data_IF_945618486275
#
_entry.id   IF_945618486275
#
_cell.length_a   1.000
_cell.length_b   1.000
_cell.length_c   1.000
_cell.angle_alpha   90.00
_cell.angle_beta   90.00
_cell.angle_gamma   90.00
#
_symmetry.space_group_name_H-M   'P 1'
#
loop_
_entity.id
_entity.type
_entity.pdbx_description
1 polymer ?
#
# COMPACT_ATOMS: atom_id res chain seq x y z
N UNK A 1 92.48 88.81 -40.53
CA UNK A 1 91.47 88.48 -40.87
C UNK A 1 91.55 87.42 -41.88
N UNK A 2 92.32 87.51 -42.47
CA UNK A 2 92.45 86.86 -43.68
C UNK A 2 92.71 85.18 -43.93
N UNK A 3 94.24 85.41 -42.58
CA UNK A 3 94.90 84.26 -42.78
C UNK A 3 94.74 82.99 -41.31
N UNK A 4 93.28 83.51 -40.38
CA UNK A 4 92.84 82.69 -39.62
C UNK A 4 91.35 81.94 -40.05
N UNK A 5 90.95 82.99 -41.13
CA UNK A 5 89.94 82.21 -41.68
C UNK A 5 90.28 81.36 -42.96
N UNK A 6 91.42 81.15 -43.66
CA UNK A 6 92.17 79.93 -43.75
C UNK A 6 92.39 78.41 -42.93
N UNK A 7 93.22 78.86 -41.54
CA UNK A 7 93.23 77.67 -40.73
C UNK A 7 91.56 77.48 -40.48
N UNK A 8 90.73 77.88 -40.07
CA UNK A 8 89.61 77.39 -39.82
C UNK A 8 88.75 76.65 -40.42
N UNK A 9 88.97 77.16 -42.00
CA UNK A 9 88.39 77.02 -42.99
C UNK A 9 88.99 75.09 -43.08
N UNK A 10 90.25 74.98 -43.18
CA UNK A 10 91.13 73.66 -43.30
C UNK A 10 90.58 72.61 -42.02
N UNK A 11 90.60 72.88 -40.53
CA UNK A 11 90.13 72.74 -39.66
C UNK A 11 88.67 71.79 -39.70
N UNK A 12 88.19 72.94 -40.61
CA UNK A 12 86.50 72.46 -40.35
C UNK A 12 86.35 71.16 -41.79
N UNK A 13 86.98 71.21 -42.76
CA UNK A 13 87.16 70.52 -43.60
C UNK A 13 87.79 69.11 -43.06
N UNK A 14 88.32 69.05 -42.26
CA UNK A 14 89.21 67.56 -41.31
C UNK A 14 88.42 67.35 -40.46
N UNK A 15 87.39 68.44 -39.77
CA UNK A 15 86.49 67.45 -38.81
C UNK A 15 85.16 66.45 -39.83
N UNK A 16 85.11 67.61 -41.20
CA UNK A 16 83.88 67.20 -41.77
C UNK A 16 84.49 66.22 -42.20
N UNK A 17 85.61 65.59 -43.01
CA UNK A 17 86.07 64.46 -43.13
C UNK A 17 86.32 63.41 -42.16
N UNK A 18 86.34 63.73 -40.90
CA UNK A 18 86.49 63.12 -39.65
C UNK A 18 85.13 62.55 -39.27
N UNK A 19 84.54 63.60 -39.08
CA UNK A 19 82.61 63.20 -39.21
C UNK A 19 81.97 62.22 -40.41
N UNK A 20 82.69 62.41 -41.53
CA UNK A 20 81.97 61.50 -42.76
C UNK A 20 82.59 59.75 -42.34
N UNK A 21 83.85 59.81 -41.98
CA UNK A 21 84.60 58.20 -41.48
C UNK A 21 83.89 57.91 -40.79
N UNK A 22 83.64 58.41 -39.25
CA UNK A 22 82.68 58.33 -38.64
C UNK A 22 81.53 57.50 -38.88
N UNK A 23 80.80 58.57 -39.50
CA UNK A 23 79.30 58.42 -40.61
C UNK A 23 79.89 56.88 -41.38
N UNK A 24 80.55 56.74 -41.95
CA UNK A 24 81.33 55.56 -42.93
C UNK A 24 81.47 53.94 -41.89
N UNK A 25 81.95 54.41 -41.31
CA UNK A 25 82.23 52.99 -40.00
C UNK A 25 81.15 52.65 -39.38
N UNK A 26 80.09 54.27 -38.77
CA UNK A 26 78.98 53.93 -38.19
C UNK A 26 78.01 52.64 -39.26
N UNK A 27 77.94 53.40 -40.26
CA UNK A 27 77.39 53.03 -41.64
C UNK A 27 77.44 51.53 -42.05
N UNK A 28 79.12 51.34 -42.10
CA UNK A 28 78.98 49.65 -42.21
C UNK A 28 78.81 48.88 -41.09
N UNK A 29 79.07 49.39 -39.90
CA UNK A 29 78.53 48.84 -38.46
C UNK A 29 77.41 48.60 -39.04
N UNK A 30 76.43 49.15 -39.37
CA UNK A 30 74.78 48.96 -39.20
C UNK A 30 74.49 47.57 -40.51
N UNK A 31 75.33 48.16 -41.17
CA UNK A 31 74.82 47.33 -42.55
C UNK A 31 75.20 45.69 -42.16
N UNK A 32 77.39 45.78 -41.45
CA UNK A 32 77.29 44.65 -40.77
C UNK A 32 76.21 43.77 -39.96
N UNK A 33 75.77 44.42 -39.01
CA UNK A 33 74.44 44.24 -38.25
C UNK A 33 73.16 43.93 -38.75
N UNK A 34 72.99 43.99 -39.40
CA UNK A 34 71.86 44.03 -40.78
C UNK A 34 72.31 42.26 -40.95
N UNK A 35 73.84 42.52 -42.35
CA UNK A 35 73.71 41.21 -42.53
C UNK A 35 73.71 40.27 -41.52
N UNK A 36 74.52 40.22 -40.23
CA UNK A 36 74.69 38.85 -39.24
C UNK A 36 73.88 38.51 -38.00
N UNK A 37 72.69 39.49 -37.80
CA UNK A 37 71.46 39.49 -36.98
C UNK A 37 70.18 39.35 -37.80
N UNK A 38 69.91 40.18 -38.97
CA UNK A 38 68.96 40.23 -39.57
C UNK A 38 68.44 38.73 -40.12
N UNK A 39 68.71 37.48 -40.71
CA UNK A 39 69.08 36.67 -41.29
C UNK A 39 68.73 35.65 -39.47
N UNK A 40 68.62 35.90 -38.83
CA UNK A 40 68.26 34.80 -37.57
C UNK A 40 67.39 35.75 -36.89
N UNK A 41 66.78 36.92 -37.26
CA UNK A 41 65.49 37.10 -36.36
C UNK A 41 64.63 36.20 -37.72
N UNK A 42 63.11 35.95 -36.78
CA UNK A 42 62.38 35.24 -37.29
C UNK A 42 61.41 36.27 -37.87
N UNK A 43 61.25 36.03 -39.11
CA UNK A 43 59.97 36.97 -39.85
C UNK A 43 58.50 37.10 -38.74
N UNK A 44 58.41 35.90 -38.55
CA UNK A 44 57.14 35.10 -37.55
C UNK A 44 57.11 34.10 -36.35
N UNK A 45 56.79 34.55 -35.27
CA UNK A 45 56.72 33.68 -34.02
C UNK A 45 55.05 33.15 -34.22
N UNK A 46 55.01 32.17 -33.96
CA UNK A 46 53.66 31.49 -33.59
C UNK A 46 53.75 31.28 -32.13
N UNK A 47 52.81 31.96 -31.42
CA UNK A 47 52.55 31.84 -29.61
C UNK A 47 51.02 30.91 -30.01
N UNK A 48 51.08 29.97 -28.97
CA UNK A 48 50.13 29.37 -28.34
C UNK A 48 49.15 30.41 -27.37
N UNK A 49 47.79 30.46 -27.47
CA UNK A 49 47.06 31.15 -26.15
C UNK A 49 47.25 30.93 -24.77
N UNK A 50 47.65 32.07 -24.17
CA UNK A 50 48.22 31.93 -22.09
C UNK A 50 49.37 30.98 -22.15
N UNK A 51 50.31 30.82 -23.51
CA UNK A 51 51.67 30.32 -23.17
C UNK A 51 52.47 31.94 -22.56
N UNK A 52 54.02 31.52 -22.05
CA UNK A 52 54.90 32.46 -22.16
C UNK A 52 55.68 32.90 -23.46
N UNK A 53 55.53 34.10 -23.74
CA UNK A 53 56.58 34.07 -24.71
C UNK A 53 58.13 35.46 -24.07
N UNK A 54 59.41 34.97 -24.46
CA UNK A 54 60.47 35.79 -24.56
C UNK A 54 60.92 36.64 -25.39
N UNK A 55 61.67 37.59 -25.03
CA UNK A 55 62.32 38.22 -26.42
C UNK A 55 63.40 37.39 -27.76
N UNK A 56 64.04 36.21 -26.98
CA UNK A 56 64.79 35.32 -27.41
C UNK A 56 64.19 34.33 -28.66
N UNK A 57 62.81 34.19 -28.31
CA UNK A 57 61.99 33.27 -29.29
C UNK A 57 62.02 33.60 -30.52
N UNK A 58 62.02 35.11 -30.67
CA UNK A 58 62.08 35.91 -32.29
C UNK A 58 63.54 35.51 -32.77
N UNK A 59 64.74 35.04 -32.41
CA UNK A 59 65.98 35.18 -32.42
C UNK A 59 66.22 33.95 -33.19
N UNK A 60 67.14 33.01 -34.15
CA UNK A 60 67.41 32.13 -34.27
C UNK A 60 68.97 31.43 -33.58
N UNK A 61 68.89 30.54 -32.77
CA UNK A 61 70.50 30.55 -32.35
C UNK A 61 70.52 31.49 -31.35
N UNK A 62 71.76 31.52 -30.61
CA UNK A 62 72.01 31.86 -29.20
C UNK A 62 72.52 33.46 -29.57
N UNK A 63 72.09 34.23 -29.24
CA UNK A 63 72.04 35.89 -29.18
C UNK A 63 72.58 36.40 -28.06
N UNK A 64 73.60 36.77 -27.85
CA UNK A 64 74.71 37.65 -26.44
C UNK A 64 73.98 38.69 -26.85
N UNK A 65 72.85 39.54 -27.05
CA UNK A 65 73.05 41.17 -26.84
C UNK A 65 71.53 40.98 -26.31
N UNK A 66 71.48 42.19 -25.22
CA UNK A 66 69.81 42.89 -25.00
C UNK A 66 68.90 42.58 -26.22
N UNK A 67 67.80 42.32 -25.59
CA UNK A 67 66.62 42.34 -26.78
C UNK A 67 65.62 43.35 -26.29
N UNK A 68 65.37 44.20 -26.49
CA UNK A 68 64.07 45.54 -26.37
C UNK A 68 62.96 45.22 -27.12
N UNK A 69 62.09 45.13 -26.84
CA UNK A 69 60.75 45.05 -27.77
C UNK A 69 59.47 46.08 -27.67
N UNK A 70 59.13 46.33 -28.75
CA UNK A 70 57.98 47.22 -28.76
C UNK A 70 56.94 46.78 -30.13
N UNK A 71 55.43 46.68 -29.72
CA UNK A 71 54.81 46.80 -28.00
C UNK A 71 55.67 45.94 -27.33
N UNK A 72 55.51 46.10 -25.92
CA UNK A 72 56.12 45.22 -24.52
C UNK A 72 55.37 43.88 -24.58
N UNK A 73 56.16 42.45 -24.46
CA UNK A 73 55.39 41.49 -25.07
C UNK A 73 54.00 41.07 -23.39
N UNK A 74 54.62 42.29 -22.45
CA UNK A 74 53.98 41.27 -21.30
C UNK A 74 52.68 42.03 -21.38
N UNK A 75 52.46 43.05 -22.11
CA UNK A 75 50.83 43.76 -22.93
C UNK A 75 50.43 42.83 -23.67
N UNK A 76 50.59 42.51 -24.18
CA UNK A 76 50.22 41.04 -25.68
C UNK A 76 49.57 39.86 -25.07
N UNK A 77 48.04 39.77 -24.73
CA UNK A 77 47.54 38.94 -23.93
C UNK A 77 46.51 38.46 -24.84
N UNK A 78 45.74 38.74 -25.75
CA UNK A 78 45.24 38.63 -26.42
C UNK A 78 44.89 37.85 -27.83
N UNK A 79 44.57 36.86 -28.66
CA UNK A 79 45.01 36.32 -29.65
C UNK A 79 44.95 37.58 -31.00
N UNK A 80 45.41 37.32 -31.69
CA UNK A 80 45.76 38.21 -32.34
C UNK A 80 47.08 38.40 -33.24
N UNK A 81 47.63 39.54 -34.59
CA UNK A 81 48.44 39.34 -35.10
C UNK A 81 49.42 40.72 -34.20
N UNK A 82 50.58 40.65 -34.09
CA UNK A 82 51.32 41.72 -33.66
C UNK A 82 52.17 42.30 -34.46
N UNK A 83 52.68 43.29 -34.78
CA UNK A 83 54.14 43.91 -35.33
C UNK A 83 55.00 44.05 -33.95
N UNK A 84 55.89 43.35 -34.08
CA UNK A 84 57.20 43.35 -33.01
C UNK A 84 58.41 44.08 -33.62
N UNK A 85 58.91 45.29 -33.17
CA UNK A 85 59.92 45.81 -33.09
C UNK A 85 60.62 45.11 -31.98
N UNK A 86 62.00 44.84 -33.05
CA UNK A 86 63.00 44.59 -32.10
C UNK A 86 64.58 45.32 -32.17
N UNK A 87 64.98 46.11 -30.98
CA UNK A 87 65.81 46.48 -30.94
C UNK A 87 67.61 46.10 -30.33
N UNK A 88 68.23 45.89 -30.88
CA UNK A 88 69.23 45.19 -30.54
C UNK A 88 70.75 45.78 -31.26
N UNK A 89 71.10 46.44 -29.76
CA UNK A 89 72.93 47.30 -30.26
C UNK A 89 72.18 48.55 -30.95
N UNK A 90 71.22 48.97 -30.83
CA UNK A 90 70.51 50.27 -31.27
C UNK A 90 70.41 50.22 -32.46
N UNK A 91 69.98 49.04 -33.37
CA UNK A 91 69.47 49.13 -34.56
C UNK A 91 68.08 48.71 -34.40
N UNK A 92 67.18 48.47 -35.70
CA UNK A 92 65.58 48.03 -35.04
C UNK A 92 65.52 46.75 -36.48
N UNK A 93 64.78 45.87 -35.81
CA UNK A 93 64.48 44.67 -36.52
C UNK A 93 62.83 44.62 -36.52
N UNK A 94 61.97 44.28 -37.51
CA UNK A 94 61.09 43.86 -37.39
C UNK A 94 60.59 42.02 -37.66
N UNK A 95 59.52 42.05 -36.21
CA UNK A 95 58.94 40.10 -36.49
C UNK A 95 57.63 40.60 -36.39
N UNK A 96 56.98 39.14 -36.38
CA UNK A 96 55.65 39.44 -36.30
C UNK A 96 55.05 38.49 -35.23
N UNK A 97 54.61 38.88 -34.36
CA UNK A 97 54.05 37.48 -33.59
C UNK A 97 52.46 37.24 -33.50
N UNK A 98 52.24 36.20 -34.35
CA UNK A 98 51.30 35.76 -34.12
C UNK A 98 50.44 34.78 -33.25
N UNK A 99 49.56 35.32 -32.54
CA UNK A 99 48.97 34.61 -30.57
C UNK A 99 47.79 34.30 -31.50
N UNK A 100 47.54 32.47 -31.05
CA UNK A 100 46.79 31.92 -31.69
C UNK A 100 46.02 31.00 -30.72
N UNK A 101 44.91 30.54 -31.00
CA UNK A 101 44.24 29.34 -29.42
C UNK A 101 44.12 28.05 -30.76
N UNK A 102 44.84 27.12 -30.69
CA UNK A 102 44.44 26.08 -31.61
C UNK A 102 44.51 24.49 -30.85
N UNK A 103 44.53 24.98 -29.48
CA UNK A 103 43.92 24.12 -28.12
C UNK A 103 42.75 23.54 -28.33
N UNK A 104 42.27 22.77 -28.96
CA UNK A 104 40.93 22.27 -28.43
C UNK A 104 40.49 22.22 -26.41
N UNK A 105 39.50 22.09 -25.73
CA UNK A 105 38.69 21.98 -25.02
C UNK A 105 39.08 20.54 -24.29
N UNK A 106 39.32 20.51 -23.05
CA UNK A 106 39.27 19.00 -22.68
C UNK A 106 38.17 18.66 -21.83
N UNK A 107 37.36 17.77 -22.14
CA UNK A 107 36.02 17.21 -22.13
C UNK A 107 36.56 15.80 -20.97
N UNK A 108 35.84 15.14 -20.36
CA UNK A 108 35.44 14.56 -19.38
C UNK A 108 34.01 14.46 -19.33
N UNK A 109 33.08 13.24 -19.69
CA UNK A 109 31.68 12.66 -19.64
C UNK A 109 31.74 11.92 -18.54
N UNK A 110 29.78 12.07 -18.16
CA UNK A 110 29.58 11.16 -16.85
C UNK A 110 28.32 10.59 -18.54
N UNK A 111 28.30 9.02 -17.99
CA UNK A 111 26.12 8.67 -18.46
C UNK A 111 25.69 9.34 -17.42
N UNK A 112 24.19 9.33 -17.77
CA UNK A 112 23.00 10.04 -17.25
C UNK A 112 22.21 9.18 -17.75
N UNK A 113 21.16 8.94 -16.99
CA UNK A 113 19.93 8.10 -16.72
C UNK A 113 18.23 9.52 -16.31
N UNK A 114 17.77 9.18 -17.22
CA UNK A 114 16.32 9.56 -16.74
C UNK A 114 14.92 8.60 -16.78
N UNK A 115 13.88 9.40 -16.51
CA UNK A 115 12.61 8.49 -16.61
C UNK A 115 11.93 9.31 -18.10
N UNK A 116 11.07 8.83 -18.80
CA UNK A 116 10.48 9.29 -19.92
C UNK A 116 9.54 10.51 -19.20
N UNK A 117 9.10 10.42 -18.02
CA UNK A 117 8.30 11.63 -17.84
C UNK A 117 9.09 13.21 -17.36
N UNK A 118 10.36 12.40 -17.43
CA UNK A 118 11.49 13.92 -16.99
C UNK A 118 11.83 14.80 -18.19
N UNK A 119 12.32 15.75 -18.11
CA UNK A 119 12.64 16.75 -18.95
C UNK A 119 14.08 16.15 -19.59
N UNK A 120 14.32 16.31 -20.95
CA UNK A 120 15.90 16.23 -21.51
C UNK A 120 17.01 16.77 -20.91
N UNK A 121 17.96 16.07 -20.55
CA UNK A 121 19.30 16.21 -19.94
C UNK A 121 19.86 17.64 -20.72
N UNK A 122 19.98 18.25 -19.71
CA UNK A 122 21.41 19.27 -21.01
C UNK A 122 22.61 18.80 -20.99
N UNK A 123 23.55 19.35 -22.11
CA UNK A 123 24.95 18.73 -22.19
C UNK A 123 25.75 19.19 -20.81
N UNK A 124 25.69 20.37 -20.45
CA UNK A 124 26.24 20.53 -18.97
C UNK A 124 26.21 19.24 -17.97
N UNK A 125 24.90 18.23 -17.70
CA UNK A 125 24.97 16.83 -16.98
C UNK A 125 25.53 15.77 -17.11
N UNK A 126 26.34 16.33 -18.61
CA UNK A 126 26.70 14.64 -18.96
C UNK A 126 28.30 15.46 -18.90
N UNK A 127 28.32 16.16 -18.25
CA UNK A 127 30.03 17.27 -18.07
C UNK A 127 30.77 16.52 -16.55
N UNK A 128 31.57 15.98 -16.65
CA UNK A 128 32.47 15.92 -15.10
C UNK A 128 33.23 16.94 -14.87
N UNK A 129 34.40 16.94 -16.08
CA UNK A 129 35.09 17.99 -16.39
C UNK A 129 35.29 18.84 -17.64
N UNK A 130 35.47 19.90 -17.68
CA UNK A 130 36.04 21.01 -18.60
C UNK A 130 36.44 22.24 -18.46
N UNK A 131 37.69 22.19 -19.00
CA UNK A 131 39.07 22.69 -18.88
C UNK A 131 39.39 23.41 -20.54
N UNK A 132 39.35 24.87 -20.44
CA UNK A 132 39.53 25.77 -21.83
C UNK A 132 40.66 26.87 -20.78
N UNK A 133 41.28 27.55 -21.76
CA UNK A 133 41.92 28.95 -21.06
C UNK A 133 40.83 29.47 -21.92
N UNK A 134 40.21 29.82 -23.00
CA UNK A 134 38.87 30.53 -23.50
C UNK A 134 37.88 30.20 -22.99
N UNK A 135 36.69 30.81 -23.80
CA UNK A 135 35.11 30.48 -23.27
C UNK A 135 34.68 29.33 -23.93
N UNK A 136 34.10 28.33 -23.30
CA UNK A 136 33.40 27.39 -23.81
C UNK A 136 32.17 27.37 -24.43
N UNK A 137 31.32 26.94 -25.70
CA UNK A 137 29.94 26.72 -25.54
C UNK A 137 29.80 24.79 -25.68
N UNK A 138 29.14 24.68 -25.51
CA UNK A 138 28.69 22.86 -25.25
C UNK A 138 27.36 22.99 -25.67
N UNK A 139 27.42 21.52 -26.54
CA UNK A 139 26.22 21.26 -27.67
C UNK A 139 26.33 19.63 -27.24
N UNK A 140 24.67 19.39 -27.33
CA UNK A 140 24.72 17.96 -27.29
C UNK A 140 24.02 17.68 -28.64
N UNK A 141 23.85 16.13 -29.32
CA UNK A 141 23.55 15.95 -30.39
C UNK A 141 22.58 15.80 -30.65
N UNK A 142 21.07 15.75 -31.27
CA UNK A 142 20.05 14.98 -31.09
C UNK A 142 19.15 14.14 -30.10
N UNK A 143 18.47 14.25 -29.47
CA UNK A 143 17.85 12.98 -28.53
C UNK A 143 16.13 12.92 -28.94
N UNK A 144 16.16 11.55 -29.15
CA UNK A 144 14.62 10.95 -29.33
C UNK A 144 14.28 10.44 -27.96
N UNK A 145 12.98 10.78 -27.46
CA UNK A 145 12.34 10.83 -25.93
C UNK A 145 11.82 9.91 -26.23
N UNK A 146 12.03 8.50 -26.30
CA UNK A 146 12.15 7.05 -26.47
C UNK A 146 12.86 6.09 -25.37
N UNK A 147 11.90 5.49 -24.26
CA UNK A 147 12.53 4.66 -23.84
C UNK A 147 13.64 3.82 -24.67
N UNK A 148 14.88 3.50 -23.99
CA UNK A 148 15.98 2.76 -24.29
C UNK A 148 17.28 3.42 -23.99
N UNK A 149 18.64 2.67 -24.26
CA UNK A 149 19.64 3.20 -24.13
C UNK A 149 19.94 4.08 -25.72
N UNK A 150 20.92 5.40 -25.61
CA UNK A 150 20.82 5.99 -27.01
C UNK A 150 22.30 6.62 -26.25
N UNK A 151 23.32 6.62 -27.74
CA UNK A 151 24.23 7.04 -27.22
C UNK A 151 24.17 9.13 -27.72
N UNK A 152 24.97 9.81 -27.46
CA UNK A 152 24.68 11.71 -27.27
C UNK A 152 26.25 11.77 -27.25
N UNK A 153 26.57 12.91 -28.33
CA UNK A 153 27.69 13.50 -28.87
C UNK A 153 27.40 14.78 -28.21
N UNK A 154 28.65 15.29 -27.09
CA UNK A 154 28.61 16.19 -26.45
C UNK A 154 29.76 17.04 -27.12
N UNK A 155 29.46 18.10 -27.52
CA UNK A 155 30.55 18.92 -28.60
C UNK A 155 31.22 20.44 -27.90
N UNK A 156 32.19 20.38 -27.17
CA UNK A 156 32.99 21.37 -26.33
C UNK A 156 33.63 22.10 -28.03
N UNK A 157 33.12 23.70 -27.93
CA UNK A 157 33.78 24.34 -29.19
C UNK A 157 34.18 26.01 -28.13
N UNK A 158 35.58 26.00 -28.09
CA UNK A 158 35.98 27.26 -27.62
C UNK A 158 35.44 28.37 -28.57
N UNK A 159 35.79 29.19 -28.30
CA UNK A 159 35.63 30.74 -28.58
C UNK A 159 35.94 31.09 -29.94
N UNK A 160 37.42 30.80 -30.21
CA UNK A 160 38.20 30.56 -31.48
C UNK A 160 38.16 29.06 -32.25
N UNK A 161 36.50 28.15 -32.38
CA UNK A 161 36.54 26.89 -33.14
C UNK A 161 37.01 26.20 -33.19
N UNK A 162 38.02 25.86 -31.97
CA UNK A 162 38.50 24.87 -31.66
C UNK A 162 37.31 23.61 -30.89
N UNK A 163 37.80 22.52 -31.27
CA UNK A 163 36.37 21.40 -31.09
C UNK A 163 37.29 20.39 -29.91
N UNK A 164 36.10 19.39 -29.16
CA UNK A 164 36.42 18.33 -28.66
C UNK A 164 34.86 17.88 -28.65
N UNK A 165 34.77 15.99 -29.17
CA UNK A 165 33.80 15.90 -29.27
C UNK A 165 33.73 14.51 -28.48
N UNK A 166 32.67 13.84 -27.60
CA UNK A 166 33.13 12.82 -26.81
C UNK A 166 31.67 12.20 -27.02
N UNK A 167 31.66 11.08 -26.69
CA UNK A 167 30.41 10.33 -26.61
C UNK A 167 30.08 9.89 -24.90
N UNK A 168 28.77 10.25 -24.40
CA UNK A 168 28.21 9.52 -23.39
C UNK A 168 26.81 8.49 -23.56
N UNK A 169 26.71 7.58 -22.58
CA UNK A 169 25.06 6.89 -22.96
C UNK A 169 24.24 7.92 -21.81
N UNK A 170 23.05 7.66 -22.48
CA UNK A 170 21.70 8.55 -21.92
C UNK A 170 20.97 6.99 -22.17
N UNK A 171 20.66 7.13 -20.64
CA UNK A 171 19.50 6.00 -20.66
C UNK A 171 18.07 6.27 -20.06
N UNK A 172 16.97 6.44 -20.79
CA UNK A 172 15.52 6.97 -20.73
C UNK A 172 14.74 5.94 -19.94
N UNK A 173 14.44 5.68 -19.07
CA UNK A 173 13.52 4.23 -18.62
C UNK A 173 12.32 4.75 -18.52
N UNK A 174 11.42 3.88 -19.03
CA UNK A 174 9.93 4.01 -18.17
C UNK A 174 9.57 3.63 -16.89
N UNK A 175 8.90 4.48 -15.97
CA UNK A 175 8.68 3.76 -14.96
C UNK A 175 7.10 3.27 -14.89
N UNK A 176 7.09 1.33 -14.82
CA UNK A 176 6.44 0.86 -14.50
C UNK A 176 5.66 0.21 -13.31
N UNK A 177 6.63 0.50 -12.35
CA UNK A 177 6.51 -0.06 -11.26
C UNK A 177 5.39 0.93 -10.18
N UNK A 178 4.49 -0.11 -9.89
CA UNK A 178 2.94 0.47 -9.19
C UNK A 178 2.98 0.50 -7.63
N UNK A 179 2.37 0.94 -6.72
CA UNK A 179 2.54 1.49 -5.27
C UNK A 179 2.35 0.45 -4.65
N UNK A 180 2.92 -0.16 -3.46
CA UNK A 180 3.09 -1.08 -2.71
C UNK A 180 2.30 -1.02 -1.39
N UNK A 181 1.52 -2.14 -1.31
CA UNK A 181 0.71 -2.09 -0.16
C UNK A 181 1.75 -2.62 1.34
N UNK A 182 1.15 -2.13 2.63
CA UNK A 182 1.51 -2.33 3.87
C UNK A 182 0.25 -2.55 4.61
N UNK A 183 0.78 -3.44 5.36
CA UNK A 183 -0.44 -3.46 6.97
C UNK A 183 -1.63 -3.96 6.70
N UNK A 184 -1.75 -5.27 5.29
CA UNK A 184 -2.65 -5.76 5.07
C UNK A 184 -2.82 -7.08 5.59
N UNK A 185 -2.56 -7.37 7.27
CA UNK A 185 -2.85 -8.64 7.95
C UNK A 185 -4.35 -8.67 8.37
N UNK A 186 -4.08 -9.87 8.53
CA UNK A 186 -6.29 -10.67 8.50
C UNK A 186 -6.84 -9.81 9.40
N UNK A 187 -7.84 -9.16 9.60
CA UNK A 187 -8.94 -9.03 10.25
C UNK A 187 -9.83 -10.23 10.73
N UNK A 188 -10.22 -10.19 12.47
CA UNK A 188 -11.29 -10.85 12.82
C UNK A 188 -12.13 -10.23 13.55
N UNK A 189 -13.65 -10.26 13.11
CA UNK A 189 -14.13 -9.66 14.00
C UNK A 189 -15.72 -10.50 13.89
N UNK A 190 -16.44 -9.86 14.64
CA UNK A 190 -17.93 -10.84 15.03
C UNK A 190 -18.72 -10.10 14.01
N UNK A 191 -20.25 -10.77 13.62
CA UNK A 191 -20.90 -10.93 12.83
C UNK A 191 -21.76 -9.64 13.35
N UNK A 192 -21.70 -8.81 12.46
CA UNK A 192 -22.52 -7.20 12.41
C UNK A 192 -21.79 -5.84 12.88
N UNK A 193 -20.22 -6.35 12.84
CA UNK A 193 -19.42 -5.56 13.29
C UNK A 193 -19.15 -5.30 12.05
N UNK A 194 -18.66 -4.01 11.87
CA UNK A 194 -18.35 -2.46 10.49
C UNK A 194 -16.75 -2.17 10.76
N UNK A 195 -15.27 -2.89 10.57
CA UNK A 195 -14.35 -2.05 11.39
C UNK A 195 -13.86 -1.13 10.18
N UNK A 196 -12.83 -0.25 10.52
CA UNK A 196 -12.62 0.74 9.39
C UNK A 196 -11.72 0.26 9.06
N UNK A 197 -11.59 -0.23 7.48
CA UNK A 197 -10.47 -0.86 6.55
C UNK A 197 -9.55 -0.55 6.19
N UNK A 198 -9.09 1.34 6.07
CA UNK A 198 -7.81 2.04 6.07
C UNK A 198 -7.32 2.05 6.81
N UNK A 199 -7.76 1.80 8.18
CA UNK A 199 -6.85 2.35 9.38
C UNK A 199 -5.46 1.27 9.49
N UNK A 200 -4.30 1.91 9.33
CA UNK A 200 -3.57 0.68 9.81
C UNK A 200 -2.97 -0.09 8.44
N UNK A 201 -3.39 0.65 7.36
CA UNK A 201 -2.87 0.85 5.83
C UNK A 201 -1.86 1.59 4.87
N UNK A 202 -1.34 1.51 4.63
CA UNK A 202 -0.61 2.36 3.47
C UNK A 202 -0.31 1.55 2.20
N UNK A 203 -0.13 2.64 1.33
CA UNK A 203 0.57 2.41 -0.13
C UNK A 203 1.38 3.55 -0.87
N UNK A 204 2.92 2.99 -1.09
CA UNK A 204 3.64 3.65 -1.55
C UNK A 204 4.25 3.59 -2.46
N UNK A 205 4.54 4.48 -3.62
CA UNK A 205 5.12 4.35 -4.70
C UNK A 205 6.66 4.46 -4.14
N UNK A 206 7.74 3.91 -5.26
CA UNK A 206 9.14 3.86 -4.92
C UNK A 206 9.35 5.77 -5.45
N UNK A 207 9.11 6.42 -6.26
CA UNK A 207 9.37 7.90 -6.62
C UNK A 207 8.08 9.14 -6.39
N UNK A 208 6.85 8.61 -6.26
CA UNK A 208 6.04 9.71 -5.72
C UNK A 208 5.78 9.48 -4.16
N UNK A 209 6.45 8.52 -3.57
CA UNK A 209 5.92 8.55 -2.32
C UNK A 209 4.54 7.78 -1.85
N UNK A 210 4.00 8.16 -1.12
CA UNK A 210 2.84 7.96 -0.08
C UNK A 210 1.53 8.21 -1.39
N UNK A 211 0.95 7.01 -1.46
CA UNK A 211 -0.12 7.36 -2.86
C UNK A 211 -1.72 7.07 -2.24
N UNK A 212 -2.66 7.85 -2.49
CA UNK A 212 -4.58 6.87 -1.87
C UNK A 212 -4.50 5.50 -2.65
N UNK A 213 -5.59 5.52 -2.03
CA UNK A 213 -5.81 4.19 -2.32
C UNK A 213 -7.51 3.47 -2.12
N UNK A 214 -8.07 2.72 -2.64
CA UNK A 214 -9.31 2.48 -3.05
C UNK A 214 -9.74 1.56 -2.27
N UNK A 215 -10.51 0.92 -1.07
CA UNK A 215 -11.14 -0.39 -0.70
C UNK A 215 -12.17 -1.01 -1.21
N UNK A 216 -12.85 -1.81 -1.85
CA UNK A 216 -13.70 -3.10 -2.40
C UNK A 216 -14.20 -3.79 -1.46
N UNK A 217 -14.81 -3.98 -0.62
CA UNK A 217 -15.29 -4.70 0.37
C UNK A 217 -16.87 -5.48 -0.38
N UNK A 218 -17.58 -5.11 -1.38
CA UNK A 218 -18.81 -5.53 -1.88
C UNK A 218 -19.41 -7.19 -1.92
N UNK A 219 -18.14 -8.23 -1.73
CA UNK A 219 -18.68 -9.17 -1.20
C UNK A 219 -18.24 -10.02 0.10
N UNK A 220 -18.43 -8.75 0.95
CA UNK A 220 -17.96 -9.45 2.47
C UNK A 220 -19.37 -9.15 2.75
N UNK A 221 -20.00 -10.23 3.32
CA UNK A 221 -21.18 -10.67 4.60
C UNK A 221 -20.78 -10.28 5.70
N UNK A 222 -20.43 -9.05 6.07
CA UNK A 222 -20.28 -8.97 7.45
C UNK A 222 -21.72 -9.36 8.41
N UNK A 223 -22.88 -9.90 8.33
CA UNK A 223 -23.64 -10.38 9.14
C UNK A 223 -23.87 -11.80 8.82
N UNK A 224 -22.69 -12.36 8.38
CA UNK A 224 -22.60 -14.21 8.19
C UNK A 224 -21.35 -14.29 8.59
N UNK A 225 -20.73 -15.46 9.89
CA UNK A 225 -20.25 -16.00 9.54
C UNK A 225 -19.31 -16.38 8.51
N UNK A 226 -17.83 -16.36 7.97
CA UNK A 226 -17.10 -16.68 7.59
C UNK A 226 -16.10 -15.71 6.99
N UNK A 227 -14.94 -16.37 5.86
CA UNK A 227 -13.65 -15.54 5.19
C UNK A 227 -13.89 -15.05 4.10
N UNK A 228 -13.97 -13.84 3.98
CA UNK A 228 -13.90 -12.88 3.06
C UNK A 228 -12.62 -12.05 2.37
N UNK A 229 -12.86 -12.06 1.09
CA UNK A 229 -11.31 -11.23 0.53
C UNK A 229 -12.17 -10.06 0.44
N UNK A 230 -10.74 -8.91 1.18
CA UNK A 230 -11.66 -7.80 0.55
C UNK A 230 -10.39 -7.08 -0.82
N UNK A 231 -10.52 -5.87 -1.47
CA UNK A 231 -9.13 -6.01 -2.17
C UNK A 231 -9.27 -3.94 -2.24
N UNK A 232 -7.77 -3.81 -2.30
CA UNK A 232 -7.21 -2.51 -2.13
C UNK A 232 -6.96 -2.26 -3.55
N UNK A 233 -6.80 -1.34 -4.08
CA UNK A 233 -6.27 -0.72 -5.43
C UNK A 233 -5.41 0.85 -4.70
N UNK A 234 -4.73 0.99 -5.76
CA UNK A 234 -3.43 2.11 -5.76
C UNK A 234 -3.30 2.16 -6.67
N UNK A 235 -3.14 3.85 -7.13
CA UNK A 235 -2.35 4.30 -8.69
C UNK A 235 -1.35 5.97 -8.31
N UNK A 236 -0.38 5.33 -9.06
CA UNK A 236 0.52 6.66 -8.96
C UNK A 236 -0.33 7.86 -9.60
N UNK A 237 0.99 8.57 -10.28
CA UNK A 237 0.81 9.58 -10.75
C UNK A 237 0.95 9.08 -12.32
N UNK A 238 1.85 8.38 -12.73
CA UNK A 238 1.46 7.62 -14.68
C UNK A 238 1.09 6.94 -14.25
N UNK A 239 0.15 6.46 -13.49
CA UNK A 239 -1.22 5.48 -13.74
C UNK A 239 -0.80 4.14 -13.45
N UNK A 240 0.49 3.63 -12.98
CA UNK A 240 0.67 1.90 -12.83
C UNK A 240 -0.33 1.85 -11.11
N UNK A 241 -1.21 0.39 -11.54
CA UNK A 241 -1.47 -0.03 -10.48
C UNK A 241 -1.03 -1.02 -9.90
N UNK A 242 -1.44 -0.69 -8.63
CA UNK A 242 -1.76 -2.16 -7.69
C UNK A 242 -2.63 -2.71 -6.93
N UNK A 243 -3.26 -4.08 -7.22
CA UNK A 243 -4.23 -4.36 -6.52
C UNK A 243 -3.91 -5.58 -5.81
N UNK A 244 -3.95 -5.33 -4.24
CA UNK A 244 -3.92 -6.35 -3.12
C UNK A 244 -5.16 -6.64 -2.71
N UNK A 245 -5.03 -8.10 -1.83
CA UNK A 245 -6.35 -8.57 -1.02
C UNK A 245 -5.70 -8.59 0.35
N UNK A 246 -6.79 -8.49 1.54
CA UNK A 246 -7.00 -8.62 2.51
C UNK A 246 -7.88 -9.34 2.93
N UNK A 247 -7.33 -10.39 3.90
CA UNK A 247 -8.43 -11.13 4.41
C UNK A 247 -9.37 -11.27 5.54
N UNK A 248 -10.93 -10.98 5.60
CA UNK A 248 -11.12 -10.42 6.64
C UNK A 248 -12.14 -12.17 7.34
N UNK A 249 -12.17 -12.31 8.35
CA UNK A 249 -12.79 -13.29 9.54
C UNK A 249 -14.04 -12.88 10.46
N UNK A 250 -15.24 -13.13 9.53
CA UNK A 250 -16.33 -13.12 10.30
C UNK A 250 -16.58 -14.50 11.16
N UNK A 251 -16.77 -13.69 12.53
CA UNK A 251 -16.91 -15.32 13.66
C UNK A 251 -18.28 -14.68 14.34
N UNK A 252 -19.30 -15.90 14.57
CA UNK A 252 -20.00 -15.73 15.20
C UNK A 252 -19.87 -15.64 16.33
N UNK A 253 -20.90 -14.84 16.92
CA UNK A 253 -21.12 -14.47 18.60
C UNK A 253 -22.16 -15.73 18.87
N UNK A 254 -21.48 -16.34 19.76
CA UNK A 254 -22.65 -17.42 20.52
C UNK A 254 -22.79 -16.66 21.86
N UNK A 255 -24.17 -16.37 22.28
CA UNK A 255 -24.88 -15.89 23.17
C UNK A 255 -24.86 -17.81 24.42
N UNK A 256 -24.94 -17.90 25.30
CA UNK A 256 -25.02 -18.88 26.05
C UNK A 256 -25.45 -18.54 27.68
N UNK A 257 -26.39 -19.21 28.61
CA UNK A 257 -26.76 -18.83 29.87
C UNK A 257 -26.03 -19.88 30.17
N UNK A 258 -25.04 -19.30 30.99
CA UNK A 258 -24.13 -20.02 32.18
C UNK A 258 -24.72 -21.20 33.07
N UNK A 259 -24.04 -22.25 33.08
CA UNK A 259 -24.62 -22.96 33.90
C UNK A 259 -25.86 -23.59 34.46
N UNK A 260 -26.60 -23.76 33.24
CA UNK A 260 -27.93 -23.94 32.86
C UNK A 260 -28.13 -25.36 33.54
N UNK A 261 -28.73 -26.07 34.33
CA UNK A 261 -29.15 -27.56 34.73
C UNK A 261 -29.56 -28.48 33.73
N UNK A 262 -29.10 -29.66 33.62
CA UNK A 262 -29.45 -30.61 32.71
C UNK A 262 -29.99 -31.49 33.32
N UNK A 263 -31.12 -32.26 32.93
CA UNK A 263 -31.59 -33.38 33.44
C UNK A 263 -32.24 -34.60 32.63
N UNK A 264 -31.80 -35.88 32.78
CA UNK A 264 -32.22 -36.58 31.48
C UNK A 264 -34.13 -37.65 32.06
N UNK A 265 -34.94 -37.41 31.13
CA UNK A 265 -36.11 -37.87 31.33
C UNK A 265 -36.18 -39.67 31.77
N UNK A 266 -35.35 -40.52 31.27
CA UNK A 266 -35.54 -41.79 31.06
C UNK A 266 -34.03 -42.40 32.17
N UNK A 267 -34.10 -43.58 32.50
CA UNK A 267 -35.43 -44.34 32.71
C UNK A 267 -36.85 -43.91 33.35
N UNK A 268 -36.78 -43.05 34.13
CA UNK A 268 -38.41 -43.02 34.96
C UNK A 268 -39.60 -42.35 34.53
N UNK A 269 -39.26 -41.48 33.72
CA UNK A 269 -40.02 -40.65 32.82
C UNK A 269 -40.38 -40.89 31.21
N UNK A 270 -40.67 -42.08 30.77
CA UNK A 270 -40.08 -42.31 29.18
C UNK A 270 -41.23 -41.11 28.29
N UNK A 271 -42.37 -41.06 28.72
CA UNK A 271 -43.00 -39.45 28.04
C UNK A 271 -42.69 -38.09 28.39
N UNK A 272 -41.72 -38.29 29.74
CA UNK A 272 -42.11 -37.04 30.30
C UNK A 272 -41.31 -35.47 30.05
N UNK A 273 -40.66 -35.38 28.66
CA UNK A 273 -40.25 -34.29 28.20
C UNK A 273 -40.70 -32.69 28.81
N UNK A 274 -41.68 -32.37 28.98
CA UNK A 274 -42.36 -31.39 28.91
C UNK A 274 -42.25 -31.37 31.05
N UNK A 275 -42.54 -32.55 31.28
CA UNK A 275 -42.13 -31.98 32.83
C UNK A 275 -41.05 -32.38 33.46
N UNK A 276 -39.80 -32.84 32.64
CA UNK A 276 -38.72 -33.11 32.69
C UNK A 276 -37.85 -31.15 32.20
N UNK A 277 -38.10 -30.80 31.46
CA UNK A 277 -38.00 -29.44 30.76
C UNK A 277 -38.65 -28.48 31.95
N UNK A 278 -39.75 -28.64 32.22
CA UNK A 278 -39.98 -27.53 32.85
C UNK A 278 -39.45 -27.76 34.45
N UNK A 279 -39.17 -29.28 35.36
CA UNK A 279 -38.17 -29.41 36.32
C UNK A 279 -37.00 -28.60 36.29
N UNK A 280 -36.30 -28.63 34.82
CA UNK A 280 -34.75 -28.22 34.68
C UNK A 280 -35.15 -26.45 34.90
N UNK A 281 -36.21 -25.82 34.10
CA UNK A 281 -36.18 -24.28 34.28
C UNK A 281 -36.72 -23.84 35.80
N UNK A 282 -37.28 -24.53 36.50
CA UNK A 282 -37.91 -24.31 37.86
C UNK A 282 -36.79 -24.53 38.34
N UNK A 283 -35.33 -25.76 38.53
CA UNK A 283 -34.20 -25.75 39.00
C UNK A 283 -33.25 -24.35 38.69
N UNK A 284 -33.02 -24.25 37.95
CA UNK A 284 -33.00 -23.28 37.56
C UNK A 284 -32.85 -21.68 38.21
N UNK A 285 -34.22 -21.22 38.13
CA UNK A 285 -34.91 -20.48 39.45
C UNK A 285 -34.74 -20.76 40.60
N UNK A 286 -34.15 -22.04 41.01
CA UNK A 286 -33.71 -21.96 42.59
C UNK A 286 -34.95 -22.65 42.96
N UNK A 287 -35.90 -23.39 42.29
CA UNK A 287 -37.43 -23.99 42.95
C UNK A 287 -37.01 -25.43 43.37
N UNK A 288 -37.35 -24.93 44.60
CA UNK A 288 -37.17 -26.89 45.34
C UNK A 288 -38.59 -27.49 45.30
N UNK A 289 -38.35 -28.38 44.20
CA UNK A 289 -39.63 -29.55 43.70
C UNK A 289 -38.61 -30.62 43.41
N UNK A 290 -39.34 -31.47 43.20
CA UNK A 290 -38.82 -32.85 42.40
C UNK A 290 -39.64 -33.66 41.46
N UNK A 291 -39.24 -33.87 40.40
CA UNK A 291 -39.45 -34.49 38.90
C UNK A 291 -41.04 -35.08 39.36
N UNK A 292 -40.91 -35.98 40.26
CA UNK A 292 -41.99 -37.12 40.98
C UNK A 292 -43.28 -36.19 41.25
N UNK A 293 -43.08 -35.22 42.31
CA UNK A 293 -44.04 -33.91 42.61
C UNK A 293 -44.85 -33.72 41.38
N UNK A 294 -44.13 -33.14 40.29
CA UNK A 294 -44.62 -32.26 39.68
C UNK A 294 -45.30 -33.50 38.50
N UNK A 295 -44.81 -34.57 37.76
CA UNK A 295 -45.49 -35.29 37.37
C UNK A 295 -46.77 -36.06 38.12
N UNK A 296 -46.87 -36.07 39.28
CA UNK A 296 -47.76 -36.67 40.36
C UNK A 296 -48.95 -35.42 40.18
N UNK A 297 -48.61 -34.34 39.93
CA UNK A 297 -49.81 -33.12 40.41
C UNK A 297 -49.54 -32.43 38.73
N UNK A 298 -49.28 -33.15 37.80
CA UNK A 298 -49.89 -32.55 36.34
C UNK A 298 -51.22 -33.27 35.95
N UNK A 299 -52.13 -32.49 35.90
CA UNK A 299 -53.50 -33.18 35.14
C UNK A 299 -53.19 -33.96 34.09
N UNK A 300 -53.83 -35.20 34.24
CA UNK A 300 -53.54 -36.30 33.58
C UNK A 300 -54.76 -36.31 33.11
N UNK A 301 -54.98 -36.89 31.47
CA UNK A 301 -56.52 -37.73 30.62
C UNK A 301 -56.23 -38.98 29.86
N UNK A 302 -56.86 -39.53 29.51
CA UNK A 302 -56.96 -41.03 29.09
C UNK A 302 -56.23 -41.00 27.49
N UNK A 303 -55.02 -41.63 27.46
CA UNK A 303 -54.37 -42.22 26.55
C UNK A 303 -55.62 -42.81 25.35
N UNK A 304 -54.96 -42.41 24.00
CA UNK A 304 -55.68 -42.93 22.68
C UNK A 304 -56.26 -44.24 23.25
N UNK A 305 -57.65 -44.52 22.82
CA UNK A 305 -58.57 -45.57 22.83
C UNK A 305 -59.67 -45.79 22.28
N UNK A 306 -60.08 -47.23 22.28
CA UNK A 306 -61.19 -47.42 20.83
C UNK A 306 -62.60 -47.59 21.52
N UNK A 307 -63.43 -47.37 21.27
CA UNK A 307 -64.97 -47.65 22.03
C UNK A 307 -65.96 -47.71 20.68
N UNK A 308 -65.80 -49.14 20.06
CA UNK A 308 -66.53 -49.47 18.51
C UNK A 308 -64.93 -48.43 17.85
N UNK A 309 -65.87 -47.93 16.41
CA UNK A 309 -65.68 -47.75 15.56
C UNK A 309 -64.63 -46.46 15.59
N UNK A 310 -65.18 -45.59 16.83
CA UNK A 310 -64.82 -44.12 17.08
C UNK A 310 -62.98 -44.56 18.10
N UNK A 311 -62.55 -43.88 18.26
CA UNK A 311 -61.18 -43.20 18.86
C UNK A 311 -61.52 -42.32 19.72
N UNK A 312 -61.23 -42.05 20.69
CA UNK A 312 -61.71 -41.48 21.78
C UNK A 312 -59.90 -41.42 22.72
N UNK A 313 -59.98 -39.97 23.58
CA UNK A 313 -58.74 -39.70 24.09
C UNK A 313 -58.78 -38.43 24.78
N UNK A 314 -57.81 -38.11 25.32
CA UNK A 314 -57.17 -36.88 26.45
C UNK A 314 -56.96 -36.06 24.90
N UNK A 315 -57.17 -34.34 25.62
CA UNK A 315 -56.70 -33.19 24.87
C UNK A 315 -55.52 -32.47 25.39
N UNK A 316 -54.62 -32.75 24.57
CA UNK A 316 -52.66 -31.99 25.31
C UNK A 316 -53.00 -30.74 25.26
N UNK A 317 -53.75 -29.85 24.84
CA UNK A 317 -54.29 -28.41 24.81
C UNK A 317 -54.88 -28.14 26.87
N UNK A 318 -55.22 -29.34 27.15
CA UNK A 318 -55.99 -28.98 28.85
C UNK A 318 -55.38 -29.72 29.59
N UNK A 319 -54.32 -31.11 29.29
CA UNK A 319 -54.09 -32.53 30.15
C UNK A 319 -52.69 -32.99 29.20
N UNK A 320 -52.53 -33.98 30.26
CA UNK A 320 -51.13 -34.53 29.52
C UNK A 320 -52.25 -35.96 29.11
N UNK A 321 -51.50 -36.39 27.65
CA UNK A 321 -52.25 -37.95 27.19
C UNK A 321 -51.83 -39.22 27.33
N UNK A 322 -52.55 -39.47 28.61
CA UNK A 322 -51.92 -40.94 29.07
C UNK A 322 -51.03 -40.41 30.10
N UNK A 323 -49.87 -41.16 30.41
CA UNK A 323 -49.20 -41.12 31.33
C UNK A 323 -47.83 -40.95 31.29
N UNK A 324 -46.74 -40.07 31.86
CA UNK A 324 -45.63 -39.90 31.79
C UNK A 324 -44.77 -40.34 32.00
N UNK A 325 -44.87 -41.60 32.98
CA UNK A 325 -44.20 -42.65 33.34
C UNK A 325 -44.14 -43.75 32.45
N UNK A 326 -45.09 -43.89 31.41
CA UNK A 326 -45.51 -44.95 30.73
C UNK A 326 -44.81 -44.91 29.47
N UNK A 327 -44.00 -45.80 28.67
CA UNK A 327 -43.57 -45.80 27.39
C UNK A 327 -44.67 -45.32 26.15
N UNK A 328 -45.49 -45.68 26.57
CA UNK A 328 -46.85 -45.03 25.03
C UNK A 328 -47.60 -44.23 26.04
N UNK A 329 -47.48 -43.53 26.62
CA UNK A 329 -47.87 -41.89 26.97
C UNK A 329 -47.51 -40.91 25.64
N UNK A 330 -48.57 -40.07 25.74
CA UNK A 330 -48.08 -39.02 24.37
C UNK A 330 -47.55 -37.84 25.09
N UNK A 331 -48.62 -37.13 24.94
CA UNK A 331 -47.81 -35.92 26.13
C UNK A 331 -48.83 -34.57 26.03
N UNK A 332 -48.05 -33.50 26.47
CA UNK A 332 -48.86 -32.17 26.31
C UNK A 332 -48.39 -30.96 26.17
N UNK A 333 -48.99 -30.25 25.98
CA UNK A 333 -48.63 -28.79 25.72
C UNK A 333 -48.95 -27.88 26.48
N UNK A 334 -48.38 -26.54 26.10
CA UNK A 334 -47.86 -25.49 27.22
C UNK A 334 -48.98 -24.98 28.45
N UNK A 335 -50.39 -25.21 28.05
CA UNK A 335 -51.33 -24.64 28.98
C UNK A 335 -51.35 -25.37 30.75
N UNK A 336 -51.40 -26.62 30.05
CA UNK A 336 -51.03 -27.66 31.46
C UNK A 336 -49.89 -27.68 32.44
N UNK A 337 -49.08 -27.58 31.19
CA UNK A 337 -47.58 -26.69 32.00
C UNK A 337 -47.31 -26.19 32.25
N UNK A 338 -47.84 -24.68 32.19
CA UNK A 338 -48.20 -23.35 33.10
C UNK A 338 -48.82 -23.25 34.23
N UNK A 339 -50.07 -24.20 33.93
CA UNK A 339 -50.88 -24.03 35.17
C UNK A 339 -50.29 -24.88 36.14
N UNK A 340 -49.53 -26.15 35.74
CA UNK A 340 -48.59 -26.70 36.83
C UNK A 340 -47.43 -26.02 37.37
N UNK A 341 -46.80 -25.11 36.65
CA UNK A 341 -45.12 -24.12 37.05
C UNK A 341 -45.69 -23.18 37.67
N UNK A 342 -47.18 -22.41 37.65
CA UNK A 342 -47.31 -21.58 38.70
C UNK A 342 -48.18 -22.12 39.88
N UNK A 343 -47.99 -23.72 40.08
CA UNK A 343 -48.12 -24.29 41.72
C UNK A 343 -47.21 -23.90 42.27
N UNK A 344 -45.89 -23.91 41.61
CA UNK A 344 -44.14 -23.93 42.67
C UNK A 344 -43.53 -22.44 42.28
N UNK A 345 -43.79 -22.02 41.15
CA UNK A 345 -43.32 -20.36 41.19
C UNK A 345 -44.42 -19.73 40.28
N UNK A 346 -45.40 -18.34 40.62
CA UNK A 346 -46.07 -17.81 39.71
C UNK A 346 -45.44 -17.02 38.65
N UNK A 347 -45.70 -16.57 37.98
CA UNK A 347 -45.51 -15.41 36.47
C UNK A 347 -44.64 -16.41 35.58
N UNK A 348 -44.81 -17.38 35.27
CA UNK A 348 -44.18 -17.82 34.28
C UNK A 348 -44.89 -17.01 33.10
N UNK A 349 -44.94 -16.94 31.47
CA UNK A 349 -45.08 -15.71 30.73
C UNK A 349 -45.70 -17.33 29.11
N UNK A 350 -46.89 -17.33 29.15
CA UNK A 350 -47.16 -17.69 27.98
C UNK A 350 -46.34 -17.05 26.39
N UNK A 351 -45.56 -17.15 25.48
CA UNK A 351 -45.12 -16.69 24.58
C UNK A 351 -45.62 -17.58 23.58
N UNK A 352 -46.12 -18.18 23.32
CA UNK A 352 -46.76 -19.06 22.17
C UNK A 352 -47.30 -17.98 20.71
N UNK A 353 -46.51 -18.45 19.39
CA UNK A 353 -46.79 -17.51 18.48
C UNK A 353 -45.77 -16.71 18.01
N UNK A 354 -44.81 -16.53 19.02
CA UNK A 354 -43.93 -15.53 18.63
C UNK A 354 -43.04 -16.34 17.82
N UNK A 355 -41.85 -15.70 16.99
CA UNK A 355 -40.77 -16.15 16.12
C UNK A 355 -39.84 -16.68 16.95
N UNK A 356 -38.80 -17.86 16.53
CA UNK A 356 -37.57 -17.85 16.72
C UNK A 356 -36.75 -17.05 17.52
N UNK A 357 -36.98 -15.76 16.49
CA UNK A 357 -35.97 -14.95 16.95
C UNK A 357 -36.25 -13.89 17.98
N UNK A 358 -37.28 -13.86 18.28
CA UNK A 358 -38.37 -13.18 19.29
C UNK A 358 -37.80 -13.86 20.83
N UNK A 359 -38.00 -15.21 20.53
CA UNK A 359 -37.26 -16.47 21.58
C UNK A 359 -35.90 -16.21 22.13
N UNK A 360 -35.07 -15.86 20.82
CA UNK A 360 -33.73 -16.19 20.84
C UNK A 360 -32.85 -14.70 21.77
N UNK A 361 -34.10 -13.56 21.43
CA UNK A 361 -33.82 -12.25 22.50
C UNK A 361 -33.56 -12.15 23.68
N UNK A 362 -34.75 -13.57 24.12
CA UNK A 362 -34.78 -13.50 25.58
C UNK A 362 -33.50 -14.46 25.81
N UNK A 363 -33.31 -15.21 25.28
CA UNK A 363 -31.93 -16.24 25.64
C UNK A 363 -30.87 -15.23 25.61
N UNK A 364 -30.63 -14.23 24.80
CA UNK A 364 -29.51 -13.58 24.58
C UNK A 364 -29.78 -12.65 25.83
N UNK A 365 -30.40 -12.27 26.29
CA UNK A 365 -30.67 -11.19 28.00
C UNK A 365 -31.01 -12.62 29.03
N UNK A 366 -30.39 -13.60 29.08
CA UNK A 366 -30.09 -14.42 30.14
C UNK A 366 -31.36 -15.13 30.08
N UNK A 367 -32.34 -15.09 29.75
CA UNK A 367 -33.75 -16.09 30.13
C UNK A 367 -34.04 -17.06 29.02
N UNK A 368 -34.19 -18.45 30.08
CA UNK A 368 -34.00 -19.64 29.26
C UNK A 368 -35.55 -19.83 28.87
N UNK A 369 -35.97 -20.36 27.97
CA UNK A 369 -37.40 -20.73 27.45
C UNK A 369 -37.68 -21.99 26.71
N UNK A 370 -38.61 -22.57 27.87
CA UNK A 370 -39.13 -24.29 27.18
C UNK A 370 -39.97 -23.82 25.89
N UNK A 371 -40.11 -24.80 24.99
CA UNK A 371 -40.48 -24.70 23.71
C UNK A 371 -40.92 -25.82 23.39
N UNK A 372 -41.39 -26.37 22.39
CA UNK A 372 -42.00 -27.76 21.68
C UNK A 372 -41.44 -28.06 20.23
N UNK A 373 -40.77 -29.28 20.07
CA UNK A 373 -40.49 -29.42 19.41
C UNK A 373 -40.58 -31.20 18.60
N UNK A 374 -39.90 -31.57 17.83
CA UNK A 374 -40.00 -33.04 17.70
C UNK A 374 -38.37 -33.39 18.37
N UNK A 375 -38.71 -34.89 18.55
CA UNK A 375 -37.52 -35.57 18.97
C UNK A 375 -35.95 -35.70 18.20
N UNK A 376 -35.00 -35.28 18.74
CA UNK A 376 -33.84 -34.73 18.08
C UNK A 376 -34.23 -34.13 16.63
N UNK A 377 -35.46 -33.31 16.11
CA UNK A 377 -35.76 -32.51 15.48
C UNK A 377 -35.99 -33.11 14.01
N UNK A 378 -36.42 -34.44 14.14
CA UNK A 378 -36.80 -34.98 12.81
C UNK A 378 -38.01 -34.51 12.21
N UNK A 379 -37.95 -34.00 10.79
CA UNK A 379 -39.39 -33.65 10.08
C UNK A 379 -40.43 -34.75 11.11
N UNK A 380 -41.58 -34.74 10.90
CA UNK A 380 -42.97 -35.25 11.58
C UNK A 380 -43.96 -34.92 10.97
N UNK A 381 -45.52 -35.20 10.95
CA UNK A 381 -46.46 -34.61 10.94
C UNK A 381 -47.41 -35.41 11.98
N UNK A 382 -48.73 -35.01 11.65
CA UNK A 382 -49.75 -36.02 12.29
C UNK A 382 -49.23 -37.08 12.22
N UNK A 383 -49.76 -38.17 13.23
CA UNK A 383 -49.97 -39.73 12.63
C UNK A 383 -51.20 -40.30 13.50
N UNK A 384 -51.82 -39.39 14.49
CA UNK A 384 -52.87 -40.18 14.98
C UNK A 384 -53.79 -38.78 15.29
N UNK A 385 -55.14 -39.28 15.20
CA UNK A 385 -56.53 -38.51 15.24
C UNK A 385 -57.16 -39.49 16.34
N UNK A 386 -58.05 -38.60 17.29
CA UNK A 386 -59.12 -38.80 18.06
C UNK A 386 -59.83 -37.51 18.40
N UNK A 387 -60.69 -38.36 19.02
CA UNK A 387 -61.98 -37.32 19.55
C UNK A 387 -62.23 -36.98 21.07
N UNK A 388 -61.44 -35.80 21.12
CA UNK A 388 -61.95 -35.61 22.62
C UNK A 388 -63.44 -35.81 22.92
N UNK A 389 -63.62 -37.32 24.02
CA UNK A 389 -65.01 -37.21 24.39
C UNK A 389 -66.27 -36.56 25.34
N UNK A 390 -65.43 -35.26 25.90
CA UNK A 390 -65.85 -34.35 27.02
C UNK A 390 -66.57 -33.23 25.60
N UNK A 391 -65.65 -32.88 24.56
CA UNK A 391 -66.21 -31.75 23.57
C UNK A 391 -66.08 -31.88 22.47
N UNK A 392 -66.05 -33.50 22.26
CA UNK A 392 -66.27 -33.88 20.59
C UNK A 392 -65.54 -33.31 20.03
N UNK A 393 -64.68 -32.49 20.08
CA UNK A 393 -63.04 -31.90 19.29
C UNK A 393 -62.29 -33.40 18.58
N UNK A 394 -62.44 -33.22 17.58
CA UNK A 394 -60.99 -34.04 17.02
C UNK A 394 -59.63 -33.45 16.73
N UNK A 395 -58.95 -34.54 17.13
CA UNK A 395 -57.27 -34.24 18.15
C UNK A 395 -56.35 -34.60 16.87
N UNK A 396 -55.90 -34.16 16.33
CA UNK A 396 -54.49 -34.05 15.55
C UNK A 396 -53.37 -34.26 16.12
N UNK A 397 -52.87 -35.43 16.58
CA UNK A 397 -51.82 -35.68 17.24
C UNK A 397 -50.68 -35.61 16.30
N UNK A 398 -49.73 -34.54 16.28
CA UNK A 398 -47.72 -34.77 15.71
C UNK A 398 -47.45 -35.40 16.38
N UNK A 399 -46.63 -36.74 15.62
CA UNK A 399 -46.19 -37.75 16.35
C UNK A 399 -44.60 -37.24 17.06
N UNK A 400 -43.73 -37.89 17.96
CA UNK A 400 -42.62 -36.97 17.76
C UNK A 400 -42.63 -36.13 18.53
N UNK A 401 -43.69 -35.78 19.34
CA UNK A 401 -43.98 -34.47 19.78
C UNK A 401 -42.65 -34.60 21.26
N UNK A 402 -41.59 -33.65 21.40
CA UNK A 402 -40.90 -33.07 22.38
C UNK A 402 -40.88 -31.51 22.86
N UNK A 403 -40.15 -31.95 24.06
CA UNK A 403 -39.40 -30.38 24.86
C UNK A 403 -38.48 -30.30 25.85
N UNK A 404 -38.00 -29.13 25.29
CA UNK A 404 -36.57 -29.11 25.63
C UNK A 404 -36.36 -27.30 26.03
N UNK A 405 -35.42 -27.20 26.64
CA UNK A 405 -35.18 -25.80 27.43
C UNK A 405 -34.00 -25.06 26.35
N UNK A 406 -34.38 -24.05 25.70
CA UNK A 406 -33.33 -23.12 24.69
C UNK A 406 -32.28 -22.58 25.97
N UNK A 407 -31.04 -22.47 25.66
CA UNK A 407 -30.42 -22.08 26.73
C UNK A 407 -29.34 -21.04 26.25
N UNK A 408 -28.86 -21.15 24.79
CA UNK A 408 -28.19 -20.07 23.63
C UNK A 408 -28.46 -20.47 22.32
N UNK A 409 -27.70 -19.71 21.87
CA UNK A 409 -27.81 -19.36 20.16
C UNK A 409 -26.40 -19.00 19.90
N UNK A 410 -26.20 -19.09 18.41
CA UNK A 410 -25.55 -18.57 17.67
C UNK A 410 -25.81 -18.28 16.14
N UNK A 411 -25.21 -17.86 14.90
CA UNK A 411 -25.72 -17.24 13.87
C UNK A 411 -26.61 -18.89 13.00
N UNK A 412 -26.15 -19.56 13.55
CA UNK A 412 -25.92 -21.11 13.01
C UNK A 412 -26.96 -22.51 13.60
N UNK A 413 -26.56 -22.02 14.85
CA UNK A 413 -27.12 -22.97 15.96
C UNK A 413 -27.71 -22.84 16.87
N UNK A 414 -28.50 -23.42 17.34
CA UNK A 414 -29.74 -23.63 18.83
C UNK A 414 -28.97 -24.42 19.91
N UNK A 415 -28.70 -24.19 20.85
CA UNK A 415 -28.27 -25.22 22.33
C UNK A 415 -29.50 -24.90 23.34
N UNK A 416 -29.74 -25.97 23.09
CA UNK A 416 -30.61 -26.85 24.18
C UNK A 416 -30.33 -27.41 25.28
N UNK A 417 -31.06 -27.67 26.79
CA UNK A 417 -31.20 -28.60 27.94
C UNK A 417 -32.01 -29.53 27.15
N UNK A 418 -31.87 -30.59 26.72
CA UNK A 418 -32.49 -31.92 26.21
C UNK A 418 -33.10 -32.55 27.37
N UNK A 419 -34.24 -32.87 27.62
CA UNK A 419 -34.18 -33.82 28.77
C UNK A 419 -34.66 -35.74 27.84
N UNK A 420 -34.49 -35.60 26.76
CA UNK A 420 -34.23 -36.63 26.15
C UNK A 420 -33.18 -37.49 26.33
N UNK A 421 -32.11 -36.90 25.97
CA UNK A 421 -30.51 -37.03 26.00
C UNK A 421 -30.21 -36.93 27.54
N UNK A 422 -30.38 -36.07 28.18
CA UNK A 422 -29.74 -35.81 29.08
C UNK A 422 -28.28 -34.26 29.18
N UNK A 423 -28.37 -33.89 27.89
CA UNK A 423 -27.20 -33.31 27.72
C UNK A 423 -27.30 -31.89 27.19
N UNK A 424 -26.68 -30.71 27.00
CA UNK A 424 -26.88 -29.66 26.23
C UNK A 424 -26.69 -29.92 24.71
N UNK A 425 -27.91 -30.06 24.05
CA UNK A 425 -27.76 -30.49 22.61
C UNK A 425 -26.86 -29.68 21.22
N UNK A 426 -26.74 -29.14 20.07
CA UNK A 426 -27.03 -28.16 19.54
C UNK A 426 -27.70 -28.87 17.95
N UNK A 427 -28.48 -27.83 18.05
CA UNK A 427 -28.82 -27.77 16.51
C UNK A 427 -29.21 -27.21 15.26
N UNK A 428 -29.06 -27.76 14.25
CA UNK A 428 -29.19 -26.44 12.99
C UNK A 428 -30.76 -24.95 13.22
N UNK A 429 -29.76 -23.90 13.23
CA UNK A 429 -31.11 -23.11 13.36
C UNK A 429 -32.41 -23.26 12.92
N UNK A 430 -31.88 -23.22 11.47
CA UNK A 430 -33.17 -23.80 10.39
C UNK A 430 -33.84 -24.97 10.50
N UNK A 431 -33.34 -25.56 10.79
CA UNK A 431 -34.31 -26.69 11.23
C UNK A 431 -34.69 -26.75 12.39
N UNK A 432 -34.58 -26.15 13.52
CA UNK A 432 -34.83 -25.63 14.89
C UNK A 432 -36.05 -25.07 14.12
N UNK A 433 -35.86 -23.81 13.56
CA UNK A 433 -37.12 -23.07 13.39
C UNK A 433 -38.13 -23.48 12.52
N UNK A 434 -37.78 -24.88 11.60
CA UNK A 434 -38.90 -25.02 10.86
C UNK A 434 -39.83 -26.22 11.94
N UNK A 435 -39.31 -26.89 12.89
CA UNK A 435 -39.48 -27.88 13.56
C UNK A 435 -40.29 -26.90 14.56
N UNK A 436 -40.11 -25.87 15.32
CA UNK A 436 -40.64 -24.99 16.44
C UNK A 436 -41.42 -24.85 15.70
N UNK A 437 -42.18 -23.92 14.51
CA UNK A 437 -43.20 -23.87 13.57
C UNK A 437 -44.49 -24.95 13.44
N UNK A 438 -44.01 -26.06 13.14
CA UNK A 438 -44.59 -26.75 13.20
C UNK A 438 -45.77 -27.38 14.52
N UNK A 439 -44.96 -27.50 15.78
CA UNK A 439 -45.13 -27.69 16.57
C UNK A 439 -45.98 -26.04 17.34
N UNK A 440 -46.41 -25.10 16.53
CA UNK A 440 -47.66 -24.00 16.79
C UNK A 440 -46.33 -23.32 18.04
N UNK A 441 -45.06 -23.03 17.26
CA UNK A 441 -44.33 -21.77 18.24
C UNK A 441 -45.15 -21.94 19.64
N UNK A 442 -45.01 -22.79 20.11
CA UNK A 442 -45.19 -23.47 21.85
C UNK A 442 -43.88 -22.34 22.19
N UNK A 443 -44.00 -21.78 23.24
CA UNK A 443 -42.83 -21.49 23.98
C UNK A 443 -43.62 -20.66 25.35
N UNK A 444 -42.68 -21.16 26.49
CA UNK A 444 -42.81 -20.78 27.57
C UNK A 444 -41.51 -20.52 28.86
N UNK A 445 -41.61 -18.90 29.64
CA UNK A 445 -40.06 -18.65 30.11
C UNK A 445 -40.67 -17.91 31.75
N UNK A 446 -40.10 -18.07 32.65
CA UNK A 446 -40.06 -17.21 33.35
C UNK A 446 -39.19 -15.67 33.15
N UNK A 447 -39.99 -14.38 33.38
CA UNK A 447 -38.63 -13.04 33.48
C UNK A 447 -38.16 -13.36 34.53
N UNK A 448 -36.82 -12.68 34.23
CA UNK A 448 -35.96 -12.34 35.21
C UNK A 448 -36.36 -11.39 35.67
#
# INVERSE_FOLDING_TARGET
>A
MLKERKKLKKLLIVFLLFILTIGFIYGGYKIYLHLTIGPKIKEKVLLEYGENIKSSDFIKGKNPYKIETNPSLKKLKKVGTYKITLKIKGEKFSSILEIKDTTPPTLELQDVTIYLDEDLPLPEDFVTKLEDKSKVELKISEIEKVAGDQEVTITATDQYKNKTEKKAKLTIQEDTDGPVFEGLNTISIYTGERPDLKNGVTATDGRFGITEFTVDDSKVNYDKSGTYKIYYTAKDELGNMTTKTRTIKVKTRTYMIDNFPVYKQFPNYPSGCETIALYTLLKYYGVNVSPETLINNLKKGDGPYWEGDIRYGGNPEIEFVGNPKASNGYGVYQKPIIALANQYKSGIVDYTGHSLNQVLELVKNGTPVQVWVSIKLQNTSVCATWINKETGKEIDWICRLHSLVIVGFNDNYVYTSDPYTGKTEKYSRSQFQKIYNLFGKRAIYYPN
#
